data_IF_585779101854
#
_entry.id   IF_585779101854
#
_cell.length_a   1.000
_cell.length_b   1.000
_cell.length_c   1.000
_cell.angle_alpha   90.00
_cell.angle_beta   90.00
_cell.angle_gamma   90.00
#
_symmetry.space_group_name_H-M   'P 1'
#
loop_
_entity.id
_entity.type
_entity.pdbx_description
1 polymer ?
#
# COMPACT_ATOMS: atom_id res chain seq x y z
N UNK A 1 3.46 1.12 -18.63
CA UNK A 1 4.10 2.21 -18.50
C UNK A 1 3.52 2.92 -17.60
N UNK A 2 4.66 3.37 -16.32
CA UNK A 2 4.55 4.06 -15.23
C UNK A 2 4.79 5.32 -15.98
N UNK A 3 3.75 6.75 -15.77
CA UNK A 3 3.98 8.00 -16.41
C UNK A 3 3.09 8.99 -15.29
N UNK A 4 3.23 9.65 -15.60
CA UNK A 4 2.71 11.22 -14.65
C UNK A 4 1.35 11.49 -14.60
N UNK A 5 0.76 11.11 -15.99
CA UNK A 5 -0.36 11.02 -15.81
C UNK A 5 -1.63 9.78 -15.20
N UNK A 6 -0.57 8.89 -15.11
CA UNK A 6 -1.02 7.41 -13.85
C UNK A 6 -1.11 7.91 -12.39
N UNK A 7 0.40 8.69 -12.42
CA UNK A 7 0.14 9.59 -11.01
C UNK A 7 -1.33 10.61 -10.60
N UNK A 8 -1.21 11.29 -11.57
CA UNK A 8 -2.66 11.85 -11.95
C UNK A 8 -3.87 11.09 -10.88
N UNK A 9 -3.90 10.31 -12.23
CA UNK A 9 -5.68 9.79 -12.03
C UNK A 9 -4.99 8.54 -10.42
N UNK A 10 -4.01 8.30 -10.27
CA UNK A 10 -4.02 7.91 -8.36
C UNK A 10 -4.53 8.61 -7.60
N UNK A 11 -3.79 9.62 -7.63
CA UNK A 11 -4.45 11.16 -6.96
C UNK A 11 -6.19 10.99 -6.89
N UNK A 12 -6.93 10.86 -8.13
CA UNK A 12 -7.85 11.41 -8.46
C UNK A 12 -8.71 10.10 -7.67
N UNK A 13 -8.08 8.55 -8.11
CA UNK A 13 -8.87 7.60 -7.45
C UNK A 13 -8.75 7.31 -5.95
N UNK A 14 -7.64 8.07 -5.19
CA UNK A 14 -7.29 7.38 -4.13
C UNK A 14 -8.15 8.62 -2.83
N UNK A 15 -9.07 9.90 -3.86
CA UNK A 15 -9.47 10.65 -2.80
C UNK A 15 -10.28 10.33 -1.43
N UNK A 16 -11.09 9.40 -1.20
CA UNK A 16 -12.11 8.88 -0.49
C UNK A 16 -11.53 7.32 0.00
N UNK A 17 -10.18 6.95 -0.58
CA UNK A 17 -9.49 5.72 0.59
C UNK A 17 -8.68 6.42 1.37
N UNK A 18 -7.96 6.80 1.02
CA UNK A 18 -6.62 7.71 2.07
C UNK A 18 -7.08 8.68 2.62
N UNK A 19 -6.42 9.29 3.40
CA UNK A 19 -6.18 10.75 4.23
C UNK A 19 -4.82 11.60 3.32
N UNK A 20 -5.38 12.62 2.99
CA UNK A 20 -4.40 13.64 2.48
C UNK A 20 -3.35 14.27 4.08
N UNK A 21 -2.37 13.75 3.97
CA UNK A 21 -1.03 13.98 5.08
C UNK A 21 -0.13 15.63 4.93
N UNK A 22 -0.92 16.57 5.36
CA UNK A 22 -0.29 18.02 5.69
C UNK A 22 1.46 17.75 5.95
N UNK A 23 2.11 18.38 5.32
CA UNK A 23 3.48 18.71 5.56
C UNK A 23 3.36 19.76 6.58
N UNK A 24 4.46 19.18 7.54
CA UNK A 24 4.31 20.22 8.93
C UNK A 24 5.84 20.41 8.92
N UNK A 25 6.06 21.63 9.26
CA UNK A 25 7.45 22.07 9.39
C UNK A 25 8.45 21.72 10.39
N UNK A 26 9.37 20.97 10.52
CA UNK A 26 9.91 20.38 11.61
C UNK A 26 11.32 21.97 11.73
N UNK A 27 10.57 22.16 13.40
CA UNK A 27 11.33 23.28 14.15
C UNK A 27 12.31 22.50 15.11
N UNK A 28 13.82 23.13 14.76
CA UNK A 28 15.02 23.31 15.74
C UNK A 28 15.62 22.04 15.93
N UNK A 29 15.48 21.09 14.27
CA UNK A 29 16.57 20.38 14.34
C UNK A 29 17.23 20.25 13.26
N UNK A 30 16.91 21.23 12.18
CA UNK A 30 17.92 21.61 11.21
C UNK A 30 17.66 23.18 10.74
N UNK A 31 18.46 24.23 12.03
CA UNK A 31 18.12 25.19 12.12
C UNK A 31 18.50 26.42 10.93
N UNK A 32 19.54 25.76 10.13
CA UNK A 32 19.81 26.42 8.85
C UNK A 32 19.37 26.27 7.33
N UNK A 33 17.97 25.33 7.80
CA UNK A 33 17.04 24.83 6.74
C UNK A 33 15.34 24.81 6.85
N UNK A 34 15.06 24.91 5.90
CA UNK A 34 13.57 24.89 5.77
C UNK A 34 13.48 23.11 5.90
N UNK A 35 13.41 22.58 7.18
CA UNK A 35 12.91 21.10 6.92
C UNK A 35 11.12 21.16 7.52
N UNK A 36 10.89 20.02 6.51
CA UNK A 36 9.17 19.69 6.16
C UNK A 36 9.27 18.02 6.36
N UNK A 37 8.38 17.68 7.37
CA UNK A 37 8.32 16.23 7.36
C UNK A 37 6.57 16.22 6.96
N UNK A 38 6.37 14.88 6.26
CA UNK A 38 5.34 14.39 5.23
C UNK A 38 4.91 13.19 6.18
N UNK A 39 4.22 13.32 6.63
CA UNK A 39 3.68 12.24 8.08
C UNK A 39 3.00 10.76 7.68
N UNK A 40 3.47 10.20 6.56
CA UNK A 40 3.08 8.79 6.22
C UNK A 40 2.42 7.98 7.37
N UNK A 41 3.38 8.09 8.58
CA UNK A 41 2.95 7.31 9.52
C UNK A 41 1.26 7.36 10.14
N UNK A 42 0.78 8.86 9.45
CA UNK A 42 -0.23 9.02 10.51
C UNK A 42 -0.99 7.93 9.38
N UNK A 43 -1.11 7.83 7.96
CA UNK A 43 -1.99 7.26 6.77
C UNK A 43 -3.04 6.14 7.88
N UNK A 44 -4.02 6.14 6.73
CA UNK A 44 -5.12 5.36 7.39
C UNK A 44 -5.07 3.97 8.29
N UNK A 45 -3.73 3.09 7.31
CA UNK A 45 -3.27 1.85 7.74
C UNK A 45 -1.61 2.15 8.42
N UNK A 46 -1.32 3.17 8.95
CA UNK A 46 -0.19 3.85 9.58
C UNK A 46 1.01 4.05 9.21
N UNK A 47 0.96 3.70 7.24
CA UNK A 47 2.13 3.98 6.12
C UNK A 47 1.39 4.11 5.50
N UNK A 48 2.50 4.69 4.13
CA UNK A 48 1.68 5.03 2.61
C UNK A 48 1.23 3.68 2.28
N UNK A 49 1.84 2.58 2.26
CA UNK A 49 1.68 1.61 1.05
C UNK A 49 -0.19 1.41 1.25
N UNK A 50 -0.71 1.49 1.71
CA UNK A 50 -2.36 2.08 1.30
C UNK A 50 -2.78 2.62 -0.22
N UNK A 51 -1.80 3.41 -0.23
CA UNK A 51 -1.89 4.30 -1.93
C UNK A 51 -1.62 3.44 -2.43
N UNK A 52 -0.29 3.18 -2.87
CA UNK A 52 -0.20 1.75 -3.90
C UNK A 52 -1.21 0.57 -3.58
N UNK A 53 -1.57 0.20 -2.53
CA UNK A 53 -2.70 -1.38 -2.73
C UNK A 53 -4.01 -0.55 -3.43
N UNK A 54 -4.49 0.32 -2.64
CA UNK A 54 -5.55 1.41 -3.10
C UNK A 54 -6.03 1.24 -4.41
N UNK A 55 -4.30 1.77 -5.42
CA UNK A 55 -4.83 1.99 -7.05
C UNK A 55 -4.76 0.95 -7.53
N UNK A 56 -3.67 0.18 -7.29
CA UNK A 56 -3.85 -1.42 -7.68
C UNK A 56 -4.68 -1.98 -7.99
N UNK A 57 -5.70 -2.31 -7.08
CA UNK A 57 -6.83 -2.96 -6.87
C UNK A 57 -7.95 -1.98 -7.48
N UNK A 58 -8.10 -0.52 -7.19
CA UNK A 58 -8.99 0.20 -7.93
C UNK A 58 -8.59 -0.39 -9.69
N UNK A 59 -7.69 -0.46 -10.06
CA UNK A 59 -7.44 -0.60 -11.50
C UNK A 59 -7.42 -2.22 -12.27
N UNK A 60 -8.35 -3.19 -11.39
CA UNK A 60 -8.24 -4.00 -11.42
C UNK A 60 -9.78 -4.32 -12.49
N UNK A 61 -9.92 -5.11 -13.07
CA UNK A 61 -11.46 -5.55 -14.09
C UNK A 61 -12.01 -6.21 -13.06
N UNK A 62 -13.33 -6.17 -13.53
CA UNK A 62 -14.39 -7.19 -12.51
C UNK A 62 -14.03 -8.37 -12.85
N UNK A 63 -13.44 -8.87 -13.40
CA UNK A 63 -12.93 -10.36 -13.81
C UNK A 63 -11.80 -10.75 -12.59
N UNK A 64 -10.84 -9.91 -12.44
CA UNK A 64 -9.90 -10.10 -11.04
C UNK A 64 -9.95 -9.64 -10.17
N UNK A 65 -10.98 -8.34 -9.57
CA UNK A 65 -12.32 -8.53 -8.52
C UNK A 65 -12.81 -9.49 -7.68
N UNK A 66 -13.42 -10.18 -9.22
CA UNK A 66 -14.06 -11.32 -8.15
C UNK A 66 -13.12 -12.55 -8.08
N UNK A 67 -12.52 -12.67 -8.49
CA UNK A 67 -11.28 -13.96 -7.97
C UNK A 67 -10.77 -13.16 -6.67
N UNK A 68 -10.57 -12.32 -6.62
CA UNK A 68 -9.94 -11.64 -5.16
C UNK A 68 -8.74 -11.66 -5.42
N UNK A 69 -7.35 -11.15 -4.59
CA UNK A 69 -6.27 -10.44 -4.37
C UNK A 69 -5.50 -11.30 -3.43
N UNK A 70 -4.34 -11.30 -3.64
CA UNK A 70 -3.35 -12.05 -2.41
C UNK A 70 -2.40 -11.16 -2.72
N UNK A 71 -1.94 -11.25 -1.43
CA UNK A 71 -0.61 -10.88 -1.11
C UNK A 71 0.37 -11.58 -0.23
N UNK A 72 2.19 -11.51 -0.09
CA UNK A 72 2.90 -11.93 1.34
C UNK A 72 3.23 -10.57 1.91
N UNK A 73 2.96 -10.50 3.00
CA UNK A 73 3.66 -8.99 3.77
C UNK A 73 3.39 -9.57 5.42
N UNK A 74 4.00 -9.19 6.22
CA UNK A 74 3.71 -9.20 7.58
C UNK A 74 3.72 -7.70 8.17
N UNK A 75 3.18 -7.22 7.30
CA UNK A 75 3.31 -5.57 8.10
C UNK A 75 2.42 -4.23 7.15
N UNK A 76 2.32 -3.23 6.96
CA UNK A 76 2.38 -2.24 5.66
C UNK A 76 1.39 -2.78 4.91
N UNK A 77 2.28 -3.23 3.77
CA UNK A 77 1.84 -4.07 3.00
C UNK A 77 0.66 -4.57 3.33
N UNK A 78 0.19 -5.57 4.04
CA UNK A 78 -0.90 -6.49 4.31
C UNK A 78 -2.25 -5.72 4.54
N UNK A 79 -1.56 -4.84 5.56
CA UNK A 79 -2.78 -3.56 6.10
C UNK A 79 -3.00 -3.06 5.15
N UNK A 80 -2.65 -2.33 4.16
CA UNK A 80 -3.12 -1.54 3.36
C UNK A 80 -3.98 -2.71 1.69
N UNK A 81 -3.07 -3.90 1.52
CA UNK A 81 -4.10 -4.29 0.96
C UNK A 81 -5.30 -5.09 1.48
N UNK A 82 -5.32 -5.14 2.74
CA UNK A 82 -6.77 -5.71 3.21
C UNK A 82 -7.29 -4.47 3.38
N UNK A 83 -6.95 -3.31 4.12
CA UNK A 83 -8.15 -2.23 3.50
C UNK A 83 -8.94 -1.86 2.56
N UNK A 84 -7.42 -1.84 1.42
CA UNK A 84 -8.35 -1.42 -0.06
C UNK A 84 -8.95 -2.23 -0.87
N UNK A 85 -9.05 -4.13 -0.26
CA UNK A 85 -10.09 -5.11 -1.01
C UNK A 85 -11.30 -4.74 -0.57
N UNK A 86 -11.26 -4.64 1.04
CA UNK A 86 -12.74 -4.75 1.94
C UNK A 86 -13.17 -3.61 1.43
N UNK A 87 -12.43 -2.43 1.37
CA UNK A 87 -13.42 -1.10 0.56
C UNK A 87 -13.99 -1.03 -0.40
N UNK A 88 -13.30 -2.05 -1.75
CA UNK A 88 -14.00 -2.65 -2.83
C UNK A 88 -15.09 -3.77 -2.62
N UNK A 89 -14.88 -4.51 -1.48
CA UNK A 89 -16.10 -5.42 -1.47
C UNK A 89 -15.27 -6.93 -2.13
N UNK A 90 -13.86 -6.94 -2.54
CA UNK A 90 -12.91 -7.35 -2.80
C UNK A 90 -12.51 -8.66 -1.60
N UNK A 91 -12.13 -10.29 -1.81
CA UNK A 91 -11.76 -11.06 -0.87
C UNK A 91 -10.34 -10.69 -0.88
N UNK A 92 -9.38 -10.38 -0.10
CA UNK A 92 -7.98 -10.37 -0.04
C UNK A 92 -7.07 -11.56 0.97
N UNK A 93 -6.59 -12.27 0.49
CA UNK A 93 -6.00 -13.47 1.03
C UNK A 93 -4.42 -13.05 1.43
N UNK A 94 -3.87 -13.19 2.63
CA UNK A 94 -2.33 -12.27 2.83
C UNK A 94 -1.65 -13.73 3.23
N UNK A 95 -0.54 -14.04 2.68
CA UNK A 95 0.45 -15.45 2.93
C UNK A 95 1.46 -14.47 3.96
N UNK A 96 1.47 -15.65 5.44
CA UNK A 96 2.61 -15.33 6.19
C UNK A 96 3.09 -16.02 6.58
N UNK A 97 4.40 -16.17 6.91
CA UNK A 97 5.15 -17.43 8.14
C UNK A 97 4.30 -17.46 9.07
N UNK A 98 4.67 -18.43 9.82
CA UNK A 98 3.38 -18.72 11.23
C UNK A 98 3.92 -18.70 12.40
N UNK A 99 5.77 -18.28 11.86
CA UNK A 99 6.08 -17.10 12.79
C UNK A 99 5.90 -15.82 13.08
N UNK A 100 5.53 -15.24 12.05
CA UNK A 100 4.88 -13.96 12.24
C UNK A 100 4.30 -13.68 13.47
N UNK A 101 4.52 -11.89 13.85
CA UNK A 101 3.94 -11.59 14.95
C UNK A 101 2.36 -11.48 15.33
N UNK A 102 1.47 -12.27 15.95
CA UNK A 102 -0.07 -12.32 16.57
C UNK A 102 0.01 -11.10 16.19
N UNK A 103 0.50 -9.86 16.72
CA UNK A 103 -0.19 -8.58 16.24
C UNK A 103 -0.29 -7.96 15.21
N UNK A 104 0.10 -8.24 13.94
CA UNK A 104 0.08 -7.94 12.70
C UNK A 104 -0.89 -8.80 12.00
N UNK A 105 -0.58 -10.32 12.39
CA UNK A 105 -1.74 -11.29 11.81
C UNK A 105 -2.97 -10.38 12.20
N UNK A 106 -3.49 -10.32 13.26
CA UNK A 106 -4.81 -9.65 14.47
C UNK A 106 -4.76 -8.58 13.44
N UNK A 107 -4.34 -7.54 13.00
CA UNK A 107 -4.46 -5.99 12.42
C UNK A 107 -4.46 -6.21 11.09
N UNK A 108 -4.11 -7.51 10.38
CA UNK A 108 -4.48 -7.70 9.15
C UNK A 108 -5.83 -8.32 9.00
N UNK A 109 -6.40 -9.20 9.85
CA UNK A 109 -7.54 -9.71 9.93
C UNK A 109 -8.66 -8.15 10.28
N UNK A 110 -8.27 -7.63 11.29
CA UNK A 110 -9.31 -6.32 11.55
C UNK A 110 -9.32 -5.60 10.42
N UNK A 111 -8.16 -5.65 9.78
CA UNK A 111 -8.81 -4.86 8.24
C UNK A 111 -9.47 -5.60 7.09
N UNK A 112 -10.12 -6.89 7.48
CA UNK A 112 -11.52 -7.86 6.39
C UNK A 112 -9.98 -8.92 5.69
N UNK A 113 -8.65 -8.92 5.68
CA UNK A 113 -8.35 -9.94 5.42
C UNK A 113 -7.94 -11.50 5.44
N UNK A 114 -8.68 -12.34 4.85
CA UNK A 114 -8.13 -13.36 5.00
C UNK A 114 -6.56 -14.08 4.96
N UNK A 115 -5.93 -14.37 6.56
CA UNK A 115 -4.73 -15.01 6.08
C UNK A 115 -4.56 -16.59 6.37
N UNK A 116 -3.50 -16.62 5.91
CA UNK A 116 -2.98 -18.13 5.29
C UNK A 116 -1.11 -18.05 5.79
N UNK A 117 -1.09 -18.91 7.29
CA UNK A 117 -0.36 -19.01 7.60
C UNK A 117 0.46 -20.45 7.01
N UNK A 118 2.01 -20.20 6.77
CA UNK A 118 2.69 -21.03 6.04
C UNK A 118 3.83 -21.38 7.02
N UNK A 119 4.23 -22.60 7.29
CA UNK A 119 5.08 -23.16 7.97
C UNK A 119 6.59 -22.28 7.38
N UNK A 120 7.59 -22.05 7.87
CA UNK A 120 8.89 -21.49 7.32
C UNK A 120 9.18 -20.25 7.46
N UNK A 121 9.49 -19.48 6.31
CA UNK A 121 10.31 -18.05 6.53
C UNK A 121 9.62 -17.16 5.20
N UNK A 122 9.64 -16.32 5.18
CA UNK A 122 8.83 -15.14 3.85
C UNK A 122 9.13 -15.76 2.59
N UNK A 123 10.34 -16.67 2.29
CA UNK A 123 10.32 -16.92 1.11
C UNK A 123 9.30 -18.25 0.46
N UNK A 124 9.02 -19.14 1.80
CA UNK A 124 7.83 -20.29 1.71
C UNK A 124 6.65 -19.14 1.36
N UNK A 125 6.37 -18.19 2.49
CA UNK A 125 4.88 -17.85 2.41
C UNK A 125 4.93 -17.02 0.80
N UNK A 126 6.07 -16.62 0.55
CA UNK A 126 5.82 -16.09 -0.76
C UNK A 126 5.13 -16.64 -2.51
N UNK A 127 6.20 -18.24 -1.89
CA UNK A 127 5.92 -19.25 -2.92
C UNK A 127 4.70 -19.51 -2.91
N UNK A 128 4.13 -19.93 -1.58
CA UNK A 128 2.48 -19.83 -1.42
C UNK A 128 1.85 -19.36 -1.85
N UNK A 129 1.86 -17.91 -1.70
CA UNK A 129 1.29 -17.29 -2.58
C UNK A 129 1.03 -17.22 -3.98
N UNK A 130 2.32 -17.73 -4.97
CA UNK A 130 2.51 -17.64 -6.04
C UNK A 130 1.43 -19.08 -6.85
N UNK A 131 1.49 -19.89 -6.05
CA UNK A 131 1.33 -21.06 -6.14
C UNK A 131 -0.46 -21.23 -5.86
N UNK A 132 -0.92 -19.84 -5.22
CA UNK A 132 -2.51 -20.12 -4.53
C UNK A 132 -3.00 -18.95 -5.71
N UNK A 133 -2.31 -18.40 -6.07
CA UNK A 133 -2.39 -17.31 -7.71
C UNK A 133 -2.46 -18.26 -8.83
N UNK A 134 -1.53 -18.98 -9.14
CA UNK A 134 -2.02 -19.68 -10.06
C UNK A 134 -3.00 -20.75 -10.07
N UNK A 135 -3.44 -21.20 -8.68
CA UNK A 135 -4.20 -22.10 -8.70
C UNK A 135 -5.64 -22.06 -8.43
N UNK A 136 -6.01 -20.86 -7.99
CA UNK A 136 -6.98 -20.12 -7.57
C UNK A 136 -7.47 -18.96 -8.51
N UNK A 137 -6.75 -18.23 -8.88
CA UNK A 137 -6.64 -17.12 -9.68
C UNK A 137 -6.78 -16.08 -9.31
N UNK A 138 -6.14 -15.75 -7.99
CA UNK A 138 -6.27 -14.76 -7.39
C UNK A 138 -5.26 -13.34 -8.60
N UNK A 139 -5.42 -12.30 -8.19
CA UNK A 139 -4.90 -11.38 -8.62
C UNK A 139 -3.06 -10.71 -7.54
N UNK A 140 -1.73 -11.04 -7.63
CA UNK A 140 -0.85 -11.10 -6.68
C UNK A 140 -1.26 -9.38 -6.94
N UNK A 141 -0.64 -8.84 -5.60
CA UNK A 141 -0.52 -7.51 -5.07
C UNK A 141 0.80 -7.33 -4.84
N UNK A 142 1.79 -6.99 -6.13
CA UNK A 142 3.00 -6.67 -5.32
C UNK A 142 3.38 -5.90 -4.20
N UNK A 143 4.44 -5.50 -3.65
CA UNK A 143 4.38 -4.29 -2.68
C UNK A 143 5.24 -3.76 -3.19
N UNK A 144 5.60 -3.35 -3.95
CA UNK A 144 6.56 -2.12 -4.90
C UNK A 144 6.91 -2.40 -5.86
N UNK A 145 7.62 -3.92 -6.88
CA UNK A 145 7.61 -3.87 -8.15
C UNK A 145 6.18 -3.91 -8.82
N UNK A 146 5.45 -2.92 -9.16
CA UNK A 146 4.21 -2.86 -9.84
C UNK A 146 3.83 -1.43 -9.96
N UNK A 147 3.94 -0.93 -11.32
CA UNK A 147 3.71 0.42 -11.80
C UNK A 147 2.37 0.76 -11.23
N UNK A 148 1.62 -0.11 -11.02
CA UNK A 148 -0.18 0.79 -10.49
C UNK A 148 0.58 1.28 -9.08
N UNK A 149 1.04 -0.05 -7.86
CA UNK A 149 1.70 0.20 -6.87
C UNK A 149 2.99 1.15 -7.31
N UNK A 150 3.22 1.57 -7.49
CA UNK A 150 4.12 3.12 -7.89
C UNK A 150 4.12 3.69 -8.09
N UNK A 151 2.55 4.07 -9.45
CA UNK A 151 2.08 5.15 -9.73
C UNK A 151 1.00 5.71 -8.17
N UNK A 152 0.44 5.09 -7.04
CA UNK A 152 0.03 5.16 -6.37
C UNK A 152 0.55 6.10 -5.31
N UNK A 153 1.59 5.23 -4.68
CA UNK A 153 2.58 5.95 -4.27
C UNK A 153 3.34 7.04 -4.63
N UNK A 154 3.52 7.34 -5.45
CA UNK A 154 4.18 8.81 -6.08
C UNK A 154 3.12 9.69 -5.78
N UNK A 155 1.66 9.71 -5.63
CA UNK A 155 0.56 10.37 -5.08
C UNK A 155 1.22 11.61 -3.86
N UNK A 156 2.17 10.77 -2.96
CA UNK A 156 2.89 11.49 -2.13
C UNK A 156 3.13 13.23 -2.63
N UNK A 157 3.97 12.90 -3.45
CA UNK A 157 4.91 13.71 -3.82
C UNK A 157 4.11 15.23 -4.83
N UNK A 158 3.11 14.79 -5.66
CA UNK A 158 2.04 15.13 -5.70
C UNK A 158 1.24 16.45 -4.89
N UNK A 159 1.20 15.65 -3.35
CA UNK A 159 0.79 16.25 -2.53
C UNK A 159 1.58 17.61 -1.86
N UNK A 160 3.18 16.91 -1.86
CA UNK A 160 4.18 17.72 -1.32
C UNK A 160 4.64 18.98 -2.19
N UNK A 161 4.30 19.22 -3.55
CA UNK A 161 4.37 19.71 -4.67
C UNK A 161 3.15 20.85 -4.57
N UNK A 162 1.93 20.87 -3.91
CA UNK A 162 0.90 21.34 -4.00
C UNK A 162 0.79 21.92 -2.77
N UNK A 163 1.54 21.42 -1.59
CA UNK A 163 1.45 22.27 -0.51
C UNK A 163 2.79 23.22 0.04
N UNK A 164 3.91 22.70 -0.76
CA UNK A 164 4.79 23.58 -0.80
C UNK A 164 5.63 23.69 -2.16
N UNK A 165 5.98 25.64 -2.62
CA UNK A 165 6.56 25.55 -3.81
C UNK A 165 7.98 25.85 -3.55
N UNK A 166 8.79 26.11 -4.28
CA UNK A 166 10.47 26.21 -4.64
C UNK A 166 11.26 25.22 -3.74
N UNK A 167 10.66 24.28 -3.92
CA UNK A 167 11.65 22.25 -3.01
C UNK A 167 12.85 22.13 -3.84
N UNK A 168 13.29 22.35 -2.86
CA UNK A 168 15.12 21.93 -2.97
C UNK A 168 15.59 20.34 -3.56
N UNK A 169 14.82 19.83 -2.31
CA UNK A 169 15.08 18.51 -2.16
C UNK A 169 13.84 17.82 -1.37
N UNK A 170 13.55 16.29 -1.97
CA UNK A 170 12.93 15.85 -1.49
C UNK A 170 13.72 14.72 -0.73
N UNK A 171 13.65 13.85 0.25
CA UNK A 171 14.40 12.63 0.83
C UNK A 171 13.05 11.66 0.99
N UNK A 172 13.61 10.92 -0.07
CA UNK A 172 12.74 9.52 0.53
C UNK A 172 13.43 8.10 1.19
#
# INVERSE_FOLDING_TARGET
MLSLDKVFNAQTMLKNIIRETKLVRAYGIAPDSELYLKPENLQITGSFKVRGSAYKIAMLSEEEKSKGVIACSAGNHAQGVALAATKNGIKSLICLPDSAPISKIEATKGFGADVCLVAGCYDDAYQKALELKEKEGYTFVHPFDDENVIAGQGTIALEILNDLDDIDAIVV
#
